data_IF_338574943251
#
_entry.id   IF_338574943251
#
_cell.length_a   1.000
_cell.length_b   1.000
_cell.length_c   1.000
_cell.angle_alpha   90.00
_cell.angle_beta   90.00
_cell.angle_gamma   90.00
#
_symmetry.space_group_name_H-M   'P 1'
#
loop_
_entity.id
_entity.type
_entity.pdbx_description
1 polymer ?
2 non-polymer ?
3 non-polymer ?
4 water ?
#
# COMPACT_ATOMS: atom_id res chain seq x y z
N UNK A 1 27.48 30.45 19.22
CA UNK A 1 28.19 29.19 19.41
C UNK A 1 29.32 28.95 18.43
N UNK A 2 29.74 27.64 18.29
CA UNK A 2 30.83 27.15 17.41
C UNK A 2 30.88 25.59 17.37
N UNK A 3 31.38 24.93 16.27
CA UNK A 3 31.84 25.45 14.96
C UNK A 3 30.69 25.58 13.95
N UNK A 4 30.95 25.97 12.68
CA UNK A 4 29.88 26.09 11.68
C UNK A 4 29.26 24.71 11.39
N UNK A 5 27.91 24.58 11.56
CA UNK A 5 27.25 23.28 11.34
C UNK A 5 26.94 23.06 9.84
N UNK A 6 28.00 23.03 9.01
CA UNK A 6 27.96 22.89 7.56
C UNK A 6 27.39 21.52 7.13
N UNK A 7 27.68 20.44 7.86
CA UNK A 7 27.18 19.09 7.59
C UNK A 7 25.70 18.99 7.96
N UNK A 8 25.26 19.72 9.00
CA UNK A 8 23.84 19.78 9.38
C UNK A 8 23.05 20.53 8.30
N UNK A 9 23.56 21.67 7.82
CA UNK A 9 22.97 22.44 6.72
C UNK A 9 22.76 21.59 5.49
N UNK A 10 23.75 20.73 5.17
CA UNK A 10 23.81 19.82 4.03
C UNK A 10 22.75 18.76 4.17
N UNK A 11 22.57 18.27 5.39
CA UNK A 11 21.55 17.30 5.74
C UNK A 11 20.14 17.93 5.65
N UNK A 12 19.96 19.15 6.20
CA UNK A 12 18.71 19.90 6.11
C UNK A 12 18.32 20.16 4.63
N UNK A 13 19.28 20.61 3.79
CA UNK A 13 19.07 20.88 2.36
C UNK A 13 18.60 19.61 1.61
N UNK A 14 19.24 18.47 1.93
CA UNK A 14 18.93 17.14 1.41
C UNK A 14 17.47 16.75 1.75
N UNK A 15 17.03 16.92 3.03
CA UNK A 15 15.64 16.65 3.46
C UNK A 15 14.65 17.59 2.76
N UNK A 16 15.01 18.88 2.57
CA UNK A 16 14.14 19.82 1.86
C UNK A 16 13.93 19.38 0.40
N UNK A 17 15.01 18.97 -0.29
CA UNK A 17 14.97 18.52 -1.68
C UNK A 17 14.17 17.20 -1.80
N UNK A 18 14.31 16.28 -0.84
CA UNK A 18 13.56 15.01 -0.81
C UNK A 18 12.05 15.26 -0.70
N UNK A 19 11.62 16.22 0.14
CA UNK A 19 10.22 16.57 0.33
C UNK A 19 9.64 17.28 -0.94
N UNK A 20 10.37 18.22 -1.52
CA UNK A 20 9.91 18.92 -2.71
C UNK A 20 9.79 17.94 -3.90
N UNK A 21 10.70 16.95 -4.01
CA UNK A 21 10.73 15.96 -5.08
C UNK A 21 9.54 14.99 -5.03
N UNK A 22 8.96 14.74 -3.84
CA UNK A 22 7.82 13.81 -3.72
C UNK A 22 6.49 14.59 -3.94
N UNK A 23 6.57 15.90 -4.13
CA UNK A 23 5.41 16.74 -4.40
C UNK A 23 4.99 17.73 -3.32
N UNK A 24 5.78 17.85 -2.24
CA UNK A 24 5.44 18.78 -1.16
C UNK A 24 5.75 20.20 -1.58
N UNK A 25 4.81 21.12 -1.28
CA UNK A 25 4.94 22.55 -1.59
C UNK A 25 4.76 23.35 -0.30
N UNK A 26 4.79 24.69 -0.42
CA UNK A 26 4.60 25.65 0.66
C UNK A 26 3.21 25.46 1.32
N UNK A 27 2.28 24.78 0.59
CA UNK A 27 0.93 24.45 1.03
C UNK A 27 0.97 23.32 2.08
N UNK A 28 2.03 22.49 2.13
CA UNK A 28 2.20 21.49 3.20
C UNK A 28 2.76 22.26 4.40
N UNK A 29 2.00 22.36 5.49
CA UNK A 29 2.33 23.15 6.69
C UNK A 29 3.76 22.86 7.21
N UNK A 30 4.17 21.58 7.26
CA UNK A 30 5.47 21.12 7.73
C UNK A 30 6.60 21.59 6.79
N UNK A 31 6.35 21.69 5.45
CA UNK A 31 7.38 22.16 4.52
C UNK A 31 7.54 23.68 4.65
N UNK A 32 6.43 24.42 4.87
CA UNK A 32 6.48 25.87 5.08
C UNK A 32 7.32 26.18 6.33
N UNK A 33 7.10 25.42 7.44
CA UNK A 33 7.85 25.49 8.70
C UNK A 33 9.32 25.20 8.48
N UNK A 34 9.62 24.11 7.74
CA UNK A 34 10.98 23.67 7.41
C UNK A 34 11.75 24.79 6.64
N UNK A 35 11.10 25.40 5.64
CA UNK A 35 11.69 26.46 4.82
C UNK A 35 11.93 27.73 5.65
N UNK A 36 10.99 28.06 6.58
CA UNK A 36 11.11 29.22 7.46
C UNK A 36 12.25 29.03 8.46
N UNK A 37 12.37 27.84 9.07
CA UNK A 37 13.41 27.53 10.04
C UNK A 37 14.77 27.51 9.35
N UNK A 38 14.84 26.95 8.12
CA UNK A 38 16.08 26.86 7.33
C UNK A 38 16.57 28.27 6.96
N UNK A 39 15.65 29.22 6.72
CA UNK A 39 15.97 30.62 6.40
C UNK A 39 16.54 31.33 7.65
N UNK A 40 15.90 31.10 8.81
CA UNK A 40 16.30 31.62 10.12
C UNK A 40 17.65 31.06 10.53
N UNK A 41 17.94 29.79 10.17
CA UNK A 41 19.23 29.14 10.44
C UNK A 41 20.34 29.85 9.68
N UNK A 42 20.08 30.27 8.41
CA UNK A 42 21.04 30.99 7.55
C UNK A 42 21.30 32.41 8.11
N UNK A 43 20.28 33.04 8.73
CA UNK A 43 20.33 34.35 9.36
C UNK A 43 21.24 34.26 10.61
N UNK A 44 21.20 33.11 11.34
CA UNK A 44 22.04 32.84 12.51
C UNK A 44 23.47 32.51 12.06
N UNK A 45 23.63 31.85 10.88
CA UNK A 45 24.92 31.52 10.26
C UNK A 45 25.73 32.78 9.96
N UNK A 46 25.06 33.79 9.33
CA UNK A 46 25.63 35.09 8.97
C UNK A 46 26.04 35.85 10.24
N UNK A 47 25.24 35.70 11.32
CA UNK A 47 25.50 36.31 12.64
C UNK A 47 26.63 35.58 13.40
N UNK A 48 27.06 34.40 12.90
CA UNK A 48 28.10 33.49 13.44
C UNK A 48 27.67 32.96 14.83
N UNK A 49 26.34 32.80 15.01
CA UNK A 49 25.67 32.20 16.17
C UNK A 49 25.33 30.78 15.73
N UNK A 50 26.37 29.93 15.69
CA UNK A 50 26.34 28.61 15.12
C UNK A 50 25.54 27.60 16.00
N UNK A 51 25.43 27.81 17.33
CA UNK A 51 24.63 26.88 18.16
C UNK A 51 23.15 27.06 17.79
N UNK A 52 22.70 28.34 17.65
CA UNK A 52 21.34 28.72 17.24
C UNK A 52 21.05 28.22 15.82
N UNK A 53 22.04 28.36 14.90
CA UNK A 53 21.97 27.94 13.50
C UNK A 53 21.79 26.42 13.39
N UNK A 54 22.57 25.64 14.17
CA UNK A 54 22.50 24.18 14.21
C UNK A 54 21.11 23.71 14.68
N UNK A 55 20.57 24.35 15.75
CA UNK A 55 19.28 23.98 16.35
C UNK A 55 18.08 24.28 15.40
N UNK A 56 18.12 25.38 14.62
CA UNK A 56 17.05 25.72 13.67
C UNK A 56 17.14 24.80 12.44
N UNK A 57 18.39 24.49 11.99
CA UNK A 57 18.67 23.58 10.88
C UNK A 57 18.22 22.16 11.22
N UNK A 58 18.43 21.67 12.48
CA UNK A 58 17.98 20.34 12.93
C UNK A 58 16.48 20.26 12.91
N UNK A 59 15.81 21.33 13.38
CA UNK A 59 14.35 21.46 13.43
C UNK A 59 13.77 21.50 12.00
N UNK A 60 14.44 22.21 11.09
CA UNK A 60 14.04 22.33 9.69
C UNK A 60 14.14 20.98 8.98
N UNK A 61 15.23 20.20 9.26
CA UNK A 61 15.45 18.87 8.69
C UNK A 61 14.29 17.93 9.09
N UNK A 62 13.92 17.94 10.39
CA UNK A 62 12.84 17.10 10.93
C UNK A 62 11.51 17.41 10.26
N UNK A 63 11.13 18.71 10.20
CA UNK A 63 9.87 19.16 9.59
C UNK A 63 9.80 18.80 8.10
N UNK A 64 10.94 18.88 7.38
CA UNK A 64 11.05 18.49 5.97
C UNK A 64 10.81 16.96 5.80
N UNK A 65 11.35 16.13 6.72
CA UNK A 65 11.16 14.67 6.69
C UNK A 65 9.71 14.33 7.03
N UNK A 66 9.08 15.08 7.93
CA UNK A 66 7.68 14.90 8.31
C UNK A 66 6.75 15.25 7.15
N UNK A 67 7.07 16.33 6.39
CA UNK A 67 6.32 16.75 5.19
C UNK A 67 6.41 15.68 4.10
N UNK A 68 7.62 15.11 3.89
CA UNK A 68 7.92 14.08 2.89
C UNK A 68 7.08 12.83 3.14
N UNK A 69 7.12 12.27 4.37
CA UNK A 69 6.35 11.07 4.68
C UNK A 69 4.84 11.38 4.77
N UNK A 70 4.43 12.65 5.03
CA UNK A 70 3.03 13.05 5.05
C UNK A 70 2.43 12.94 3.63
N UNK A 71 3.15 13.51 2.62
CA UNK A 71 2.77 13.54 1.20
C UNK A 71 2.80 12.10 0.63
N UNK A 72 3.85 11.31 0.96
CA UNK A 72 4.02 9.94 0.45
C UNK A 72 2.94 9.02 0.97
N UNK A 73 2.42 9.27 2.20
CA UNK A 73 1.35 8.47 2.78
C UNK A 73 0.06 8.71 1.99
N UNK A 74 -0.23 9.99 1.66
CA UNK A 74 -1.43 10.36 0.93
C UNK A 74 -1.33 9.79 -0.51
N UNK A 75 -0.14 9.87 -1.12
CA UNK A 75 0.12 9.37 -2.48
C UNK A 75 -0.04 7.86 -2.55
N UNK A 76 0.40 7.14 -1.49
CA UNK A 76 0.27 5.69 -1.38
C UNK A 76 -1.20 5.29 -1.22
N UNK A 77 -2.00 6.05 -0.43
CA UNK A 77 -3.43 5.76 -0.24
C UNK A 77 -4.20 6.02 -1.51
N UNK A 78 -3.84 7.07 -2.27
CA UNK A 78 -4.52 7.42 -3.52
C UNK A 78 -4.29 6.34 -4.59
N UNK A 79 -3.04 5.83 -4.76
CA UNK A 79 -2.73 4.77 -5.73
C UNK A 79 -3.45 3.47 -5.38
N UNK A 80 -3.46 3.12 -4.07
CA UNK A 80 -4.13 1.94 -3.60
C UNK A 80 -5.65 2.09 -3.77
N UNK A 81 -6.16 3.32 -3.61
CA UNK A 81 -7.56 3.66 -3.84
C UNK A 81 -7.96 3.45 -5.30
N UNK A 82 -7.09 3.88 -6.24
CA UNK A 82 -7.31 3.73 -7.69
C UNK A 82 -7.25 2.25 -8.09
N UNK A 83 -6.38 1.46 -7.42
CA UNK A 83 -6.27 0.02 -7.66
C UNK A 83 -7.56 -0.67 -7.21
N UNK A 84 -8.12 -0.24 -6.06
CA UNK A 84 -9.36 -0.79 -5.56
C UNK A 84 -10.53 -0.55 -6.55
N UNK A 85 -10.68 0.69 -7.10
CA UNK A 85 -11.75 1.04 -8.05
C UNK A 85 -11.62 0.20 -9.32
N UNK A 86 -10.40 0.03 -9.81
CA UNK A 86 -9.99 -0.79 -10.94
C UNK A 86 -10.44 -2.25 -10.76
N UNK A 87 -10.17 -2.81 -9.56
CA UNK A 87 -10.49 -4.19 -9.25
C UNK A 87 -12.00 -4.37 -9.07
N UNK A 88 -12.78 -3.34 -8.63
CA UNK A 88 -14.26 -3.37 -8.54
C UNK A 88 -14.89 -3.43 -9.95
N UNK A 89 -14.33 -2.68 -10.91
CA UNK A 89 -14.78 -2.64 -12.30
C UNK A 89 -14.50 -3.98 -13.02
N UNK A 90 -13.37 -4.63 -12.68
CA UNK A 90 -12.99 -5.94 -13.22
C UNK A 90 -13.99 -7.01 -12.75
N UNK A 91 -14.32 -7.01 -11.44
CA UNK A 91 -15.27 -7.95 -10.85
C UNK A 91 -16.66 -7.73 -11.45
N UNK A 92 -17.06 -6.46 -11.70
CA UNK A 92 -18.36 -6.10 -12.29
C UNK A 92 -18.46 -6.68 -13.71
N UNK A 93 -17.36 -6.58 -14.49
CA UNK A 93 -17.29 -7.13 -15.84
C UNK A 93 -17.38 -8.66 -15.81
N UNK A 94 -16.60 -9.30 -14.91
CA UNK A 94 -16.52 -10.75 -14.80
C UNK A 94 -17.73 -11.35 -14.05
N UNK A 95 -18.58 -10.52 -13.46
CA UNK A 95 -19.81 -10.95 -12.79
C UNK A 95 -21.08 -10.50 -13.48
N UNK B 1 -19.94 -35.00 -20.93
CA UNK B 1 -18.73 -34.87 -21.72
C UNK B 1 -17.62 -35.85 -21.33
N UNK B 2 -16.34 -35.50 -21.68
CA UNK B 2 -15.10 -36.26 -21.44
C UNK B 2 -13.84 -35.43 -21.82
N UNK B 3 -12.63 -35.64 -21.21
CA UNK B 3 -12.26 -36.53 -20.09
C UNK B 3 -12.46 -35.88 -18.72
N UNK B 4 -12.14 -36.60 -17.61
CA UNK B 4 -12.33 -36.03 -16.26
C UNK B 4 -11.40 -34.84 -16.05
N UNK B 5 -11.95 -33.65 -15.70
CA UNK B 5 -11.11 -32.45 -15.52
C UNK B 5 -10.45 -32.41 -14.13
N UNK B 6 -9.62 -33.43 -13.83
CA UNK B 6 -8.95 -33.64 -12.56
C UNK B 6 -7.94 -32.52 -12.26
N UNK B 7 -7.23 -32.01 -13.27
CA UNK B 7 -6.25 -30.93 -13.13
C UNK B 7 -6.95 -29.60 -12.91
N UNK B 8 -8.15 -29.41 -13.51
CA UNK B 8 -8.93 -28.21 -13.30
C UNK B 8 -9.46 -28.18 -11.84
N UNK B 9 -10.02 -29.31 -11.35
CA UNK B 9 -10.49 -29.47 -9.97
C UNK B 9 -9.41 -29.05 -8.98
N UNK B 10 -8.17 -29.51 -9.26
CA UNK B 10 -6.95 -29.29 -8.48
C UNK B 10 -6.61 -27.81 -8.46
N UNK B 11 -6.76 -27.09 -9.60
CA UNK B 11 -6.51 -25.64 -9.68
C UNK B 11 -7.61 -24.85 -8.93
N UNK B 12 -8.88 -25.31 -9.06
CA UNK B 12 -10.04 -24.76 -8.34
C UNK B 12 -9.83 -24.87 -6.80
N UNK B 13 -9.44 -26.08 -6.31
CA UNK B 13 -9.17 -26.36 -4.90
C UNK B 13 -8.08 -25.44 -4.37
N UNK B 14 -6.98 -25.32 -5.13
CA UNK B 14 -5.83 -24.45 -4.85
C UNK B 14 -6.28 -22.98 -4.71
N UNK B 15 -7.08 -22.45 -5.66
CA UNK B 15 -7.63 -21.08 -5.59
C UNK B 15 -8.53 -20.91 -4.33
N UNK B 16 -9.40 -21.89 -4.03
CA UNK B 16 -10.25 -21.85 -2.84
C UNK B 16 -9.41 -21.76 -1.54
N UNK B 17 -8.34 -22.59 -1.42
CA UNK B 17 -7.45 -22.62 -0.26
C UNK B 17 -6.67 -21.29 -0.15
N UNK B 18 -6.22 -20.71 -1.28
CA UNK B 18 -5.54 -19.42 -1.28
C UNK B 18 -6.47 -18.29 -0.76
N UNK B 19 -7.75 -18.28 -1.18
CA UNK B 19 -8.74 -17.28 -0.78
C UNK B 19 -9.08 -17.40 0.72
N UNK B 20 -9.30 -18.63 1.23
CA UNK B 20 -9.59 -18.87 2.64
C UNK B 20 -8.39 -18.48 3.52
N UNK B 21 -7.14 -18.70 3.02
CA UNK B 21 -5.89 -18.41 3.73
C UNK B 21 -5.68 -16.91 3.97
N UNK B 22 -6.22 -16.03 3.12
CA UNK B 22 -6.05 -14.58 3.29
C UNK B 22 -7.22 -14.00 4.13
N UNK B 23 -8.11 -14.86 4.58
CA UNK B 23 -9.21 -14.43 5.44
C UNK B 23 -10.59 -14.38 4.82
N UNK B 24 -10.74 -14.86 3.57
CA UNK B 24 -12.06 -14.84 2.92
C UNK B 24 -12.95 -15.93 3.50
N UNK B 25 -14.21 -15.57 3.78
CA UNK B 25 -15.23 -16.47 4.32
C UNK B 25 -16.43 -16.50 3.38
N UNK B 26 -17.48 -17.26 3.76
CA UNK B 26 -18.75 -17.39 3.06
C UNK B 26 -19.44 -16.02 2.92
N UNK B 27 -19.03 -15.05 3.78
CA UNK B 27 -19.53 -13.69 3.80
C UNK B 27 -18.99 -12.88 2.61
N UNK B 28 -17.85 -13.28 1.99
CA UNK B 28 -17.39 -12.60 0.77
C UNK B 28 -18.16 -13.27 -0.37
N UNK B 29 -19.06 -12.53 -1.03
CA UNK B 29 -19.98 -12.99 -2.08
C UNK B 29 -19.31 -13.92 -3.13
N UNK B 30 -18.12 -13.56 -3.59
CA UNK B 30 -17.34 -14.28 -4.60
C UNK B 30 -16.87 -15.65 -4.07
N UNK B 31 -16.54 -15.76 -2.76
CA UNK B 31 -16.12 -17.04 -2.18
C UNK B 31 -17.35 -17.96 -2.03
N UNK B 32 -18.52 -17.40 -1.65
CA UNK B 32 -19.76 -18.18 -1.54
C UNK B 32 -20.12 -18.78 -2.92
N UNK B 33 -20.01 -17.96 -3.99
CA UNK B 33 -20.23 -18.37 -5.40
C UNK B 33 -19.27 -19.47 -5.80
N UNK B 34 -17.97 -19.28 -5.50
CA UNK B 34 -16.89 -20.22 -5.80
C UNK B 34 -17.16 -21.61 -5.14
N UNK B 35 -17.57 -21.61 -3.86
CA UNK B 35 -17.86 -22.83 -3.09
C UNK B 35 -19.11 -23.53 -3.64
N UNK B 36 -20.13 -22.75 -4.07
CA UNK B 36 -21.36 -23.29 -4.65
C UNK B 36 -21.10 -23.93 -6.01
N UNK B 37 -20.37 -23.23 -6.90
CA UNK B 37 -20.03 -23.71 -8.23
C UNK B 37 -19.10 -24.95 -8.14
N UNK B 38 -18.22 -25.01 -7.12
CA UNK B 38 -17.33 -26.15 -6.91
C UNK B 38 -18.13 -27.38 -6.48
N UNK B 39 -19.14 -27.18 -5.61
CA UNK B 39 -20.02 -28.26 -5.14
C UNK B 39 -20.80 -28.88 -6.30
N UNK B 40 -21.32 -28.01 -7.20
CA UNK B 40 -22.05 -28.35 -8.42
C UNK B 40 -21.13 -29.05 -9.41
N UNK B 41 -19.83 -28.69 -9.42
CA UNK B 41 -18.83 -29.32 -10.28
C UNK B 41 -18.62 -30.77 -9.82
N UNK B 42 -18.60 -31.03 -8.50
CA UNK B 42 -18.43 -32.36 -7.92
C UNK B 42 -19.67 -33.27 -8.18
N UNK B 43 -20.88 -32.68 -8.23
CA UNK B 43 -22.15 -33.37 -8.49
C UNK B 43 -22.13 -33.87 -9.96
N UNK B 44 -21.61 -33.01 -10.88
CA UNK B 44 -21.45 -33.33 -12.30
C UNK B 44 -20.33 -34.37 -12.49
N UNK B 45 -19.25 -34.31 -11.66
CA UNK B 45 -18.13 -35.27 -11.66
C UNK B 45 -18.65 -36.69 -11.41
N UNK B 46 -19.48 -36.85 -10.35
CA UNK B 46 -20.11 -38.11 -9.94
C UNK B 46 -21.04 -38.61 -11.04
N UNK B 47 -21.74 -37.69 -11.73
CA UNK B 47 -22.64 -37.97 -12.84
C UNK B 47 -21.87 -38.31 -14.14
N UNK B 48 -20.53 -38.08 -14.16
CA UNK B 48 -19.58 -38.29 -15.26
C UNK B 48 -19.96 -37.39 -16.46
N UNK B 49 -20.49 -36.19 -16.16
CA UNK B 49 -20.79 -35.10 -17.08
C UNK B 49 -19.63 -34.11 -16.92
N UNK B 50 -18.49 -34.48 -17.53
CA UNK B 50 -17.20 -33.84 -17.40
C UNK B 50 -17.11 -32.49 -18.13
N UNK B 51 -17.94 -32.21 -19.16
CA UNK B 51 -17.90 -30.90 -19.81
C UNK B 51 -18.51 -29.86 -18.84
N UNK B 52 -19.67 -30.21 -18.23
CA UNK B 52 -20.41 -29.43 -17.24
C UNK B 52 -19.55 -29.19 -15.99
N UNK B 53 -18.87 -30.25 -15.47
CA UNK B 53 -17.99 -30.22 -14.29
C UNK B 53 -16.76 -29.31 -14.52
N UNK B 54 -16.17 -29.35 -15.74
CA UNK B 54 -15.02 -28.50 -16.08
C UNK B 54 -15.43 -27.03 -16.10
N UNK B 55 -16.57 -26.70 -16.73
CA UNK B 55 -17.07 -25.34 -16.87
C UNK B 55 -17.43 -24.74 -15.50
N UNK B 56 -18.02 -25.53 -14.59
CA UNK B 56 -18.34 -25.10 -13.23
C UNK B 56 -17.08 -24.87 -12.41
N UNK B 57 -16.10 -25.82 -12.47
CA UNK B 57 -14.81 -25.75 -11.78
C UNK B 57 -13.95 -24.55 -12.27
N UNK B 58 -14.05 -24.18 -13.57
CA UNK B 58 -13.34 -23.01 -14.14
C UNK B 58 -13.90 -21.74 -13.56
N UNK B 59 -15.25 -21.64 -13.51
CA UNK B 59 -15.99 -20.51 -12.96
C UNK B 59 -15.71 -20.36 -11.45
N UNK B 60 -15.63 -21.49 -10.73
CA UNK B 60 -15.35 -21.52 -9.29
C UNK B 60 -13.93 -21.02 -9.00
N UNK B 61 -12.95 -21.45 -9.83
CA UNK B 61 -11.55 -21.02 -9.72
C UNK B 61 -11.45 -19.49 -9.85
N UNK B 62 -12.10 -18.91 -10.88
CA UNK B 62 -12.09 -17.48 -11.15
C UNK B 62 -12.67 -16.69 -9.97
N UNK B 63 -13.86 -17.08 -9.48
CA UNK B 63 -14.54 -16.42 -8.36
C UNK B 63 -13.70 -16.50 -7.07
N UNK B 64 -12.99 -17.62 -6.84
CA UNK B 64 -12.07 -17.78 -5.69
C UNK B 64 -10.87 -16.82 -5.79
N UNK B 65 -10.33 -16.62 -7.01
CA UNK B 65 -9.22 -15.69 -7.23
C UNK B 65 -9.71 -14.24 -7.05
N UNK B 66 -10.96 -13.96 -7.45
CA UNK B 66 -11.54 -12.63 -7.31
C UNK B 66 -11.79 -12.30 -5.83
N UNK B 67 -12.23 -13.31 -5.03
CA UNK B 67 -12.44 -13.18 -3.58
C UNK B 67 -11.11 -12.91 -2.87
N UNK B 68 -10.04 -13.62 -3.27
CA UNK B 68 -8.69 -13.50 -2.71
C UNK B 68 -8.14 -12.08 -2.88
N UNK B 69 -8.14 -11.54 -4.09
CA UNK B 69 -7.62 -10.20 -4.37
C UNK B 69 -8.59 -9.13 -3.82
N UNK B 70 -9.89 -9.45 -3.62
CA UNK B 70 -10.85 -8.53 -3.00
C UNK B 70 -10.50 -8.29 -1.52
N UNK B 71 -10.23 -9.39 -0.77
CA UNK B 71 -9.86 -9.41 0.66
C UNK B 71 -8.46 -8.76 0.85
N UNK B 72 -7.49 -9.09 -0.02
CA UNK B 72 -6.12 -8.57 0.07
C UNK B 72 -6.07 -7.06 -0.19
N UNK B 73 -6.99 -6.54 -1.03
CA UNK B 73 -7.08 -5.10 -1.30
C UNK B 73 -7.58 -4.39 -0.04
N UNK B 74 -8.61 -4.95 0.62
CA UNK B 74 -9.17 -4.36 1.84
C UNK B 74 -8.13 -4.41 2.98
N UNK B 75 -7.40 -5.54 3.14
CA UNK B 75 -6.36 -5.70 4.15
C UNK B 75 -5.22 -4.71 3.91
N UNK B 76 -4.83 -4.48 2.63
CA UNK B 76 -3.79 -3.53 2.28
C UNK B 76 -4.22 -2.10 2.61
N UNK B 77 -5.50 -1.74 2.36
CA UNK B 77 -6.03 -0.41 2.67
C UNK B 77 -6.09 -0.18 4.18
N UNK B 78 -6.46 -1.22 4.94
CA UNK B 78 -6.58 -1.10 6.39
C UNK B 78 -5.22 -0.87 7.05
N UNK B 79 -4.16 -1.62 6.62
CA UNK B 79 -2.80 -1.48 7.15
C UNK B 79 -2.24 -0.10 6.82
N UNK B 80 -2.46 0.37 5.59
CA UNK B 80 -2.02 1.68 5.14
C UNK B 80 -2.78 2.78 5.91
N UNK B 81 -4.05 2.51 6.24
CA UNK B 81 -4.89 3.40 7.05
C UNK B 81 -4.35 3.53 8.47
N UNK B 82 -3.90 2.40 9.07
CA UNK B 82 -3.33 2.37 10.40
C UNK B 82 -1.97 3.07 10.42
N UNK B 83 -1.19 2.95 9.32
CA UNK B 83 0.10 3.62 9.18
C UNK B 83 -0.13 5.14 9.13
N UNK B 84 -1.17 5.59 8.42
CA UNK B 84 -1.53 7.00 8.34
C UNK B 84 -1.86 7.57 9.74
N UNK B 85 -2.70 6.89 10.53
CA UNK B 85 -3.09 7.33 11.89
C UNK B 85 -1.85 7.41 12.81
N UNK B 86 -0.92 6.45 12.67
CA UNK B 86 0.32 6.35 13.44
C UNK B 86 1.22 7.55 13.14
N UNK B 87 1.38 7.91 11.84
CA UNK B 87 2.23 9.03 11.45
C UNK B 87 1.57 10.37 11.86
N UNK B 88 0.21 10.44 11.92
CA UNK B 88 -0.48 11.66 12.41
C UNK B 88 -0.16 11.89 13.91
N UNK B 89 -0.12 10.79 14.70
CA UNK B 89 0.20 10.80 16.13
C UNK B 89 1.66 11.17 16.37
N UNK B 90 2.56 10.71 15.48
CA UNK B 90 4.00 11.01 15.50
C UNK B 90 4.21 12.50 15.28
N UNK B 91 3.56 13.07 14.23
CA UNK B 91 3.65 14.50 13.90
C UNK B 91 3.08 15.35 15.05
N UNK B 92 1.99 14.90 15.70
CA UNK B 92 1.35 15.60 16.83
C UNK B 92 2.32 15.67 18.01
N UNK B 93 3.05 14.56 18.28
CA UNK B 93 4.05 14.50 19.34
C UNK B 93 5.22 15.41 19.03
N UNK B 94 5.74 15.35 17.79
CA UNK B 94 6.91 16.11 17.36
C UNK B 94 6.57 17.59 17.04
N UNK B 95 5.28 17.94 17.05
CA UNK B 95 4.82 19.31 16.83
C UNK B 95 4.15 19.93 18.03
N UNK C 3 3.88 18.49 39.11
CA UNK C 3 5.13 17.92 39.67
C UNK C 3 5.49 16.63 38.93
N UNK C 4 5.03 15.46 39.44
CA UNK C 4 5.22 14.15 38.84
C UNK C 4 4.59 14.09 37.45
N UNK C 5 5.36 13.63 36.43
CA UNK C 5 4.80 13.53 35.07
C UNK C 5 3.96 12.25 34.91
N UNK C 6 2.82 12.21 35.62
CA UNK C 6 1.90 11.06 35.67
C UNK C 6 1.16 10.86 34.34
N UNK C 7 0.70 11.97 33.68
CA UNK C 7 0.02 11.91 32.38
C UNK C 7 0.98 11.48 31.28
N UNK C 8 2.28 11.90 31.35
CA UNK C 8 3.29 11.55 30.36
C UNK C 8 3.58 10.05 30.47
N UNK C 9 3.72 9.53 31.71
CA UNK C 9 3.95 8.10 32.01
C UNK C 9 2.83 7.22 31.41
N UNK C 10 1.56 7.66 31.52
CA UNK C 10 0.39 6.97 30.96
C UNK C 10 0.40 7.04 29.44
N UNK C 11 0.82 8.21 28.83
CA UNK C 11 0.92 8.42 27.38
C UNK C 11 2.03 7.52 26.77
N UNK C 12 3.15 7.38 27.52
CA UNK C 12 4.27 6.52 27.16
C UNK C 12 3.80 5.04 27.19
N UNK C 13 3.02 4.62 28.21
CA UNK C 13 2.46 3.26 28.34
C UNK C 13 1.53 2.95 27.17
N UNK C 14 0.62 3.92 26.84
CA UNK C 14 -0.32 3.85 25.73
C UNK C 14 0.44 3.60 24.41
N UNK C 15 1.51 4.41 24.15
CA UNK C 15 2.36 4.30 22.95
C UNK C 15 3.01 2.91 22.87
N UNK C 16 3.55 2.40 24.01
CA UNK C 16 4.17 1.06 24.10
C UNK C 16 3.15 -0.05 23.78
N UNK C 17 1.92 0.05 24.32
CA UNK C 17 0.86 -0.94 24.06
C UNK C 17 0.42 -0.88 22.62
N UNK C 18 0.35 0.32 22.01
CA UNK C 18 -0.03 0.43 20.60
C UNK C 18 1.03 -0.27 19.70
N UNK C 19 2.33 -0.03 19.96
CA UNK C 19 3.43 -0.63 19.20
C UNK C 19 3.40 -2.17 19.31
N UNK C 20 3.22 -2.71 20.53
CA UNK C 20 3.14 -4.15 20.78
C UNK C 20 1.90 -4.76 20.10
N UNK C 21 0.77 -4.01 20.04
CA UNK C 21 -0.50 -4.44 19.45
C UNK C 21 -0.42 -4.58 17.93
N UNK C 22 0.44 -3.79 17.25
CA UNK C 22 0.56 -3.90 15.79
C UNK C 22 1.58 -5.03 15.42
N UNK C 23 2.23 -5.64 16.41
CA UNK C 23 3.16 -6.75 16.18
C UNK C 23 4.61 -6.52 16.53
N UNK C 24 4.95 -5.34 17.10
CA UNK C 24 6.33 -5.05 17.46
C UNK C 24 6.73 -5.82 18.72
N UNK C 25 7.92 -6.40 18.74
CA UNK C 25 8.47 -7.14 19.87
C UNK C 25 9.81 -6.51 20.28
N UNK C 26 10.51 -7.12 21.27
CA UNK C 26 11.82 -6.68 21.75
C UNK C 26 12.85 -6.73 20.61
N UNK C 27 12.52 -7.52 19.55
CA UNK C 27 13.30 -7.66 18.33
C UNK C 27 13.18 -6.39 17.46
N UNK C 28 12.17 -5.52 17.70
CA UNK C 28 12.13 -4.21 17.01
C UNK C 28 13.08 -3.32 17.83
N UNK C 29 14.22 -2.90 17.23
CA UNK C 29 15.26 -2.12 17.92
C UNK C 29 14.68 -0.90 18.65
N UNK C 30 13.74 -0.18 18.01
CA UNK C 30 13.08 1.02 18.53
C UNK C 30 12.17 0.67 19.73
N UNK C 31 11.54 -0.52 19.74
CA UNK C 31 10.70 -0.94 20.87
C UNK C 31 11.60 -1.33 22.06
N UNK C 32 12.75 -1.99 21.82
CA UNK C 32 13.71 -2.35 22.86
C UNK C 32 14.24 -1.05 23.53
N UNK C 33 14.56 -0.01 22.73
CA UNK C 33 14.99 1.31 23.20
C UNK C 33 13.92 1.98 24.03
N UNK C 34 12.67 1.98 23.53
CA UNK C 34 11.49 2.55 24.19
C UNK C 34 11.28 1.91 25.60
N UNK C 35 11.40 0.56 25.68
CA UNK C 35 11.22 -0.21 26.92
C UNK C 35 12.37 0.09 27.91
N UNK C 36 13.61 0.24 27.40
CA UNK C 36 14.78 0.57 28.22
C UNK C 36 14.66 2.00 28.78
N UNK C 37 14.28 2.98 27.92
CA UNK C 37 14.09 4.38 28.29
C UNK C 37 12.93 4.54 29.28
N UNK C 38 11.86 3.74 29.14
CA UNK C 38 10.70 3.75 30.04
C UNK C 38 11.10 3.20 31.41
N UNK C 39 11.95 2.15 31.45
CA UNK C 39 12.43 1.54 32.70
C UNK C 39 13.27 2.57 33.48
N UNK C 40 14.14 3.30 32.76
CA UNK C 40 14.97 4.36 33.29
C UNK C 40 14.12 5.52 33.81
N UNK C 41 12.96 5.80 33.15
CA UNK C 41 11.99 6.84 33.50
C UNK C 41 11.29 6.48 34.81
N UNK C 42 11.07 5.18 35.06
CA UNK C 42 10.44 4.70 36.31
C UNK C 42 11.42 4.76 37.47
N UNK C 43 12.72 4.52 37.20
CA UNK C 43 13.84 4.60 38.16
C UNK C 43 13.91 6.04 38.67
N UNK C 44 13.78 7.03 37.74
CA UNK C 44 13.82 8.46 38.05
C UNK C 44 12.54 8.88 38.81
N UNK C 45 11.39 8.26 38.49
CA UNK C 45 10.10 8.50 39.15
C UNK C 45 10.18 8.17 40.65
N UNK C 46 10.72 6.97 40.97
CA UNK C 46 10.89 6.45 42.33
C UNK C 46 11.88 7.36 43.10
N UNK C 47 12.90 7.88 42.39
CA UNK C 47 13.92 8.81 42.93
C UNK C 47 13.34 10.23 43.12
N UNK C 48 12.13 10.50 42.58
CA UNK C 48 11.40 11.77 42.60
C UNK C 48 12.19 12.89 41.87
N UNK C 49 12.92 12.47 40.81
CA UNK C 49 13.64 13.31 39.84
C UNK C 49 12.75 13.39 38.61
N UNK C 50 11.72 14.24 38.72
CA UNK C 50 10.61 14.35 37.80
C UNK C 50 10.96 15.05 36.47
N UNK C 51 12.02 15.88 36.40
CA UNK C 51 12.40 16.48 35.11
C UNK C 51 13.04 15.38 34.24
N UNK C 52 13.95 14.58 34.85
CA UNK C 52 14.66 13.45 34.24
C UNK C 52 13.64 12.38 33.76
N UNK C 53 12.64 12.08 34.63
CA UNK C 53 11.56 11.12 34.42
C UNK C 53 10.73 11.52 33.20
N UNK C 54 10.30 12.78 33.14
CA UNK C 54 9.50 13.32 32.02
C UNK C 54 10.26 13.20 30.69
N UNK C 55 11.53 13.62 30.66
CA UNK C 55 12.36 13.63 29.47
C UNK C 55 12.59 12.20 28.95
N UNK C 56 12.91 11.26 29.82
CA UNK C 56 13.10 9.87 29.42
C UNK C 56 11.78 9.28 28.93
N UNK C 57 10.64 9.62 29.58
CA UNK C 57 9.31 9.13 29.21
C UNK C 57 8.88 9.65 27.84
N UNK C 58 9.22 10.91 27.53
CA UNK C 58 8.93 11.54 26.23
C UNK C 58 9.73 10.85 25.11
N UNK C 59 11.02 10.53 25.37
CA UNK C 59 11.93 9.83 24.46
C UNK C 59 11.45 8.40 24.21
N UNK C 60 10.94 7.73 25.26
CA UNK C 60 10.40 6.37 25.18
C UNK C 60 9.13 6.35 24.31
N UNK C 61 8.26 7.36 24.46
CA UNK C 61 7.03 7.52 23.69
C UNK C 61 7.35 7.65 22.20
N UNK C 62 8.34 8.50 21.85
CA UNK C 62 8.79 8.71 20.46
C UNK C 62 9.28 7.40 19.84
N UNK C 63 10.21 6.68 20.51
CA UNK C 63 10.77 5.41 20.02
C UNK C 63 9.68 4.35 19.83
N UNK C 64 8.65 4.31 20.73
CA UNK C 64 7.49 3.41 20.61
C UNK C 64 6.64 3.77 19.36
N UNK C 65 6.47 5.07 19.04
CA UNK C 65 5.71 5.51 17.86
C UNK C 65 6.51 5.18 16.58
N UNK C 66 7.85 5.27 16.66
CA UNK C 66 8.74 4.93 15.54
C UNK C 66 8.71 3.42 15.25
N UNK C 67 8.66 2.59 16.31
CA UNK C 67 8.54 1.13 16.20
C UNK C 67 7.22 0.73 15.56
N UNK C 68 6.11 1.40 15.98
CA UNK C 68 4.76 1.17 15.49
C UNK C 68 4.65 1.45 13.98
N UNK C 69 5.10 2.61 13.51
CA UNK C 69 5.04 2.94 12.07
C UNK C 69 6.10 2.11 11.26
N UNK C 70 7.18 1.63 11.91
CA UNK C 70 8.16 0.75 11.26
C UNK C 70 7.51 -0.61 10.90
N UNK C 71 6.79 -1.21 11.87
CA UNK C 71 6.11 -2.50 11.73
C UNK C 71 4.90 -2.38 10.76
N UNK C 72 4.13 -1.27 10.85
CA UNK C 72 2.97 -1.05 9.98
C UNK C 72 3.37 -0.87 8.54
N UNK C 73 4.57 -0.30 8.27
CA UNK C 73 5.11 -0.13 6.91
C UNK C 73 5.44 -1.52 6.33
N UNK C 74 6.09 -2.40 7.13
CA UNK C 74 6.46 -3.74 6.69
C UNK C 74 5.18 -4.58 6.45
N UNK C 75 4.17 -4.50 7.35
CA UNK C 75 2.89 -5.20 7.20
C UNK C 75 2.14 -4.72 5.95
N UNK C 76 2.18 -3.40 5.65
CA UNK C 76 1.55 -2.84 4.46
C UNK C 76 2.23 -3.34 3.20
N UNK C 77 3.58 -3.46 3.21
CA UNK C 77 4.34 -3.95 2.04
C UNK C 77 4.07 -5.44 1.81
N UNK C 78 3.94 -6.22 2.89
CA UNK C 78 3.67 -7.65 2.80
C UNK C 78 2.27 -7.93 2.21
N UNK C 79 1.22 -7.19 2.63
CA UNK C 79 -0.14 -7.33 2.12
C UNK C 79 -0.21 -6.94 0.65
N UNK C 80 0.46 -5.85 0.28
CA UNK C 80 0.52 -5.38 -1.10
C UNK C 80 1.31 -6.39 -1.97
N UNK C 81 2.32 -7.02 -1.38
CA UNK C 81 3.09 -8.06 -2.03
C UNK C 81 2.24 -9.30 -2.32
N UNK C 82 1.36 -9.69 -1.37
CA UNK C 82 0.45 -10.82 -1.49
C UNK C 82 -0.62 -10.52 -2.56
N UNK C 83 -1.07 -9.25 -2.63
CA UNK C 83 -2.04 -8.81 -3.63
C UNK C 83 -1.41 -8.94 -5.03
N UNK C 84 -0.14 -8.57 -5.18
CA UNK C 84 0.58 -8.67 -6.44
C UNK C 84 0.66 -10.14 -6.92
N UNK C 85 1.04 -11.10 -6.03
CA UNK C 85 1.14 -12.53 -6.38
C UNK C 85 -0.25 -13.08 -6.82
N UNK C 86 -1.31 -12.62 -6.15
CA UNK C 86 -2.72 -12.97 -6.36
C UNK C 86 -3.19 -12.54 -7.75
N UNK C 87 -2.82 -11.31 -8.17
CA UNK C 87 -3.23 -10.78 -9.47
C UNK C 87 -2.38 -11.42 -10.58
N UNK C 88 -1.12 -11.84 -10.29
CA UNK C 88 -0.29 -12.55 -11.29
C UNK C 88 -0.94 -13.90 -11.65
N UNK C 89 -1.48 -14.61 -10.64
CA UNK C 89 -2.16 -15.91 -10.79
C UNK C 89 -3.49 -15.76 -11.57
N UNK C 90 -4.22 -14.65 -11.31
CA UNK C 90 -5.46 -14.29 -11.99
C UNK C 90 -5.21 -14.06 -13.49
N UNK C 91 -4.18 -13.26 -13.83
CA UNK C 91 -3.81 -12.96 -15.21
C UNK C 91 -3.39 -14.22 -15.92
N UNK C 92 -2.63 -15.13 -15.22
CA UNK C 92 -2.15 -16.39 -15.79
C UNK C 92 -3.33 -17.27 -16.17
N UNK C 93 -4.37 -17.33 -15.28
CA UNK C 93 -5.59 -18.09 -15.52
C UNK C 93 -6.36 -17.52 -16.71
N UNK C 94 -6.55 -16.19 -16.74
CA UNK C 94 -7.34 -15.51 -17.75
C UNK C 94 -6.57 -15.36 -19.08
N UNK C 95 -5.26 -15.63 -19.08
CA UNK C 95 -4.41 -15.56 -20.27
C UNK C 95 -3.93 -16.92 -20.77
N UNK C 96 -4.54 -17.99 -20.24
CA UNK C 96 -4.33 -19.41 -20.52
C UNK C 96 -4.42 -19.71 -22.04
N UNK C 97 -5.33 -18.99 -22.74
CA UNK C 97 -5.63 -19.08 -24.17
C UNK C 97 -4.77 -18.10 -25.02
N UNK C 98 -4.08 -17.13 -24.38
CA UNK C 98 -3.20 -16.14 -25.02
C UNK C 98 -1.80 -16.72 -25.28
N UNK D 3 -28.35 -3.95 -34.08
CA UNK D 3 -27.64 -5.22 -34.34
C UNK D 3 -26.22 -5.19 -33.77
N UNK D 4 -25.43 -4.19 -34.21
CA UNK D 4 -24.06 -3.86 -33.92
C UNK D 4 -23.82 -3.61 -32.41
N UNK D 5 -22.74 -4.18 -31.82
CA UNK D 5 -22.48 -3.98 -30.36
C UNK D 5 -21.75 -2.65 -30.09
N UNK D 6 -22.40 -1.54 -30.45
CA UNK D 6 -21.87 -0.18 -30.39
C UNK D 6 -21.56 0.26 -28.95
N UNK D 7 -22.42 -0.10 -27.96
CA UNK D 7 -22.18 0.29 -26.57
C UNK D 7 -21.02 -0.51 -25.96
N UNK D 8 -20.84 -1.79 -26.37
CA UNK D 8 -19.73 -2.62 -25.88
C UNK D 8 -18.40 -2.06 -26.43
N UNK D 9 -18.40 -1.66 -27.72
CA UNK D 9 -17.25 -1.06 -28.41
C UNK D 9 -16.78 0.20 -27.69
N UNK D 10 -17.73 1.00 -27.18
CA UNK D 10 -17.53 2.24 -26.44
C UNK D 10 -16.93 1.91 -25.06
N UNK D 11 -17.47 0.87 -24.39
CA UNK D 11 -17.03 0.37 -23.08
C UNK D 11 -15.58 -0.16 -23.17
N UNK D 12 -15.25 -0.82 -24.30
CA UNK D 12 -13.91 -1.36 -24.59
C UNK D 12 -12.91 -0.18 -24.76
N UNK D 13 -13.32 0.91 -25.45
CA UNK D 13 -12.52 2.14 -25.65
C UNK D 13 -12.25 2.86 -24.32
N UNK D 14 -13.28 2.92 -23.45
CA UNK D 14 -13.23 3.51 -22.12
C UNK D 14 -12.16 2.79 -21.27
N UNK D 15 -12.14 1.43 -21.30
CA UNK D 15 -11.17 0.65 -20.51
C UNK D 15 -9.74 0.83 -21.07
N UNK D 16 -9.60 0.95 -22.41
CA UNK D 16 -8.32 1.18 -23.07
C UNK D 16 -7.74 2.54 -22.67
N UNK D 17 -8.60 3.58 -22.59
CA UNK D 17 -8.20 4.92 -22.17
C UNK D 17 -7.84 4.94 -20.68
N UNK D 18 -8.59 4.23 -19.81
CA UNK D 18 -8.29 4.14 -18.37
C UNK D 18 -6.93 3.49 -18.14
N UNK D 19 -6.59 2.41 -18.87
CA UNK D 19 -5.31 1.71 -18.77
C UNK D 19 -4.14 2.59 -19.21
N UNK D 20 -4.27 3.30 -20.35
CA UNK D 20 -3.25 4.22 -20.87
C UNK D 20 -3.04 5.40 -19.90
N UNK D 21 -4.12 5.90 -19.27
CA UNK D 21 -4.12 7.03 -18.34
C UNK D 21 -3.37 6.73 -17.03
N UNK D 22 -3.34 5.45 -16.59
CA UNK D 22 -2.62 5.12 -15.35
C UNK D 22 -1.14 4.82 -15.66
N UNK D 23 -0.74 4.84 -16.93
CA UNK D 23 0.64 4.66 -17.35
C UNK D 23 0.97 3.42 -18.16
N UNK D 24 -0.05 2.62 -18.53
CA UNK D 24 0.20 1.41 -19.32
C UNK D 24 0.50 1.78 -20.78
N UNK D 25 1.50 1.12 -21.36
CA UNK D 25 1.92 1.31 -22.75
C UNK D 25 1.84 -0.03 -23.50
N UNK D 26 2.24 -0.03 -24.79
CA UNK D 26 2.27 -1.21 -25.66
C UNK D 26 3.24 -2.26 -25.08
N UNK D 27 4.14 -1.82 -24.17
CA UNK D 27 5.10 -2.64 -23.46
C UNK D 27 4.38 -3.47 -22.37
N UNK D 28 3.20 -3.08 -21.89
CA UNK D 28 2.44 -3.94 -20.97
C UNK D 28 1.75 -4.98 -21.87
N UNK D 29 2.14 -6.26 -21.73
CA UNK D 29 1.67 -7.37 -22.57
C UNK D 29 0.13 -7.39 -22.72
N UNK D 30 -0.60 -7.17 -21.60
CA UNK D 30 -2.07 -7.17 -21.55
C UNK D 30 -2.67 -5.99 -22.35
N UNK D 31 -1.98 -4.83 -22.39
CA UNK D 31 -2.46 -3.68 -23.16
C UNK D 31 -2.23 -3.93 -24.66
N UNK D 32 -1.09 -4.55 -25.03
CA UNK D 32 -0.80 -4.90 -26.44
C UNK D 32 -1.88 -5.91 -26.95
N UNK D 33 -2.24 -6.91 -26.12
CA UNK D 33 -3.30 -7.90 -26.38
C UNK D 33 -4.64 -7.23 -26.56
N UNK D 34 -5.00 -6.31 -25.64
CA UNK D 34 -6.24 -5.53 -25.65
C UNK D 34 -6.39 -4.72 -26.96
N UNK D 35 -5.29 -4.04 -27.39
CA UNK D 35 -5.25 -3.22 -28.60
C UNK D 35 -5.36 -4.13 -29.85
N UNK D 36 -4.74 -5.32 -29.83
CA UNK D 36 -4.83 -6.29 -30.94
C UNK D 36 -6.24 -6.87 -31.07
N UNK D 37 -6.86 -7.28 -29.94
CA UNK D 37 -8.21 -7.86 -29.90
C UNK D 37 -9.27 -6.80 -30.25
N UNK D 38 -8.98 -5.50 -29.98
CA UNK D 38 -9.88 -4.40 -30.31
C UNK D 38 -9.80 -4.11 -31.82
N UNK D 39 -8.59 -4.21 -32.41
CA UNK D 39 -8.38 -4.02 -33.84
C UNK D 39 -9.14 -5.09 -34.63
N UNK D 40 -9.06 -6.34 -34.14
CA UNK D 40 -9.75 -7.51 -34.68
C UNK D 40 -11.26 -7.34 -34.55
N UNK D 41 -11.73 -6.70 -33.46
CA UNK D 41 -13.16 -6.42 -33.23
C UNK D 41 -13.68 -5.43 -34.27
N UNK D 42 -12.86 -4.43 -34.65
CA UNK D 42 -13.21 -3.41 -35.66
C UNK D 42 -13.25 -4.02 -37.07
N UNK D 43 -12.36 -5.02 -37.35
CA UNK D 43 -12.28 -5.80 -38.60
C UNK D 43 -13.61 -6.56 -38.77
N UNK D 44 -14.11 -7.14 -37.66
CA UNK D 44 -15.36 -7.90 -37.64
C UNK D 44 -16.57 -6.96 -37.77
N UNK D 45 -16.47 -5.73 -37.21
CA UNK D 45 -17.49 -4.70 -37.28
C UNK D 45 -17.77 -4.29 -38.73
N UNK D 46 -16.69 -4.01 -39.48
CA UNK D 46 -16.70 -3.61 -40.90
C UNK D 46 -17.28 -4.75 -41.74
N UNK D 47 -16.98 -6.01 -41.37
CA UNK D 47 -17.46 -7.23 -42.02
C UNK D 47 -18.94 -7.53 -41.66
N UNK D 48 -19.50 -6.79 -40.67
CA UNK D 48 -20.87 -6.90 -40.14
C UNK D 48 -21.10 -8.31 -39.52
N UNK D 49 -20.03 -8.87 -38.91
CA UNK D 49 -20.00 -10.11 -38.11
C UNK D 49 -20.00 -9.64 -36.66
N UNK D 50 -21.19 -9.24 -36.19
CA UNK D 50 -21.42 -8.58 -34.92
C UNK D 50 -21.32 -9.51 -33.69
N UNK D 51 -21.48 -10.85 -33.85
CA UNK D 51 -21.29 -11.76 -32.69
C UNK D 51 -19.78 -11.84 -32.38
N UNK D 52 -18.95 -12.02 -33.43
CA UNK D 52 -17.49 -12.07 -33.39
C UNK D 52 -16.93 -10.75 -32.84
N UNK D 53 -17.46 -9.61 -33.32
CA UNK D 53 -17.05 -8.26 -32.93
C UNK D 53 -17.31 -8.02 -31.44
N UNK D 54 -18.50 -8.42 -30.93
CA UNK D 54 -18.88 -8.26 -29.52
C UNK D 54 -17.94 -9.05 -28.60
N UNK D 55 -17.68 -10.32 -28.92
CA UNK D 55 -16.85 -11.19 -28.10
C UNK D 55 -15.38 -10.71 -28.09
N UNK D 56 -14.83 -10.22 -29.22
CA UNK D 56 -13.47 -9.69 -29.25
C UNK D 56 -13.36 -8.38 -28.47
N UNK D 57 -14.41 -7.51 -28.54
CA UNK D 57 -14.47 -6.25 -27.77
C UNK D 57 -14.53 -6.55 -26.28
N UNK D 58 -15.29 -7.59 -25.88
CA UNK D 58 -15.39 -8.04 -24.48
C UNK D 58 -14.00 -8.51 -23.97
N UNK D 59 -13.29 -9.35 -24.76
CA UNK D 59 -11.94 -9.86 -24.47
C UNK D 59 -10.93 -8.72 -24.35
N UNK D 60 -11.04 -7.73 -25.24
CA UNK D 60 -10.17 -6.55 -25.25
C UNK D 60 -10.39 -5.71 -23.99
N UNK D 61 -11.68 -5.54 -23.58
CA UNK D 61 -12.05 -4.79 -22.38
C UNK D 61 -11.41 -5.42 -21.15
N UNK D 62 -11.51 -6.76 -21.01
CA UNK D 62 -10.94 -7.53 -19.90
C UNK D 62 -9.41 -7.33 -19.82
N UNK D 63 -8.69 -7.52 -20.95
CA UNK D 63 -7.23 -7.39 -21.00
C UNK D 63 -6.79 -5.95 -20.65
N UNK D 64 -7.56 -4.93 -21.07
CA UNK D 64 -7.31 -3.52 -20.73
C UNK D 64 -7.47 -3.28 -19.20
N UNK D 65 -8.48 -3.92 -18.56
CA UNK D 65 -8.71 -3.80 -17.11
C UNK D 65 -7.60 -4.52 -16.35
N UNK D 66 -7.09 -5.64 -16.91
CA UNK D 66 -5.98 -6.41 -16.31
C UNK D 66 -4.67 -5.63 -16.40
N UNK D 67 -4.43 -4.90 -17.51
CA UNK D 67 -3.26 -4.05 -17.69
C UNK D 67 -3.29 -2.87 -16.70
N UNK D 68 -4.49 -2.26 -16.49
CA UNK D 68 -4.73 -1.12 -15.60
C UNK D 68 -4.41 -1.52 -14.14
N UNK D 69 -4.97 -2.65 -13.66
CA UNK D 69 -4.73 -3.13 -12.30
C UNK D 69 -3.26 -3.60 -12.13
N UNK D 70 -2.63 -4.11 -13.21
CA UNK D 70 -1.23 -4.56 -13.19
C UNK D 70 -0.27 -3.37 -12.92
N UNK D 71 -0.47 -2.25 -13.64
CA UNK D 71 0.31 -1.03 -13.53
C UNK D 71 0.04 -0.33 -12.17
N UNK D 72 -1.23 -0.29 -11.72
CA UNK D 72 -1.60 0.35 -10.45
C UNK D 72 -1.01 -0.39 -9.26
N UNK D 73 -0.80 -1.73 -9.38
CA UNK D 73 -0.19 -2.53 -8.31
C UNK D 73 1.28 -2.17 -8.19
N UNK D 74 1.99 -2.03 -9.34
CA UNK D 74 3.40 -1.66 -9.37
C UNK D 74 3.58 -0.22 -8.84
N UNK D 75 2.71 0.73 -9.25
CA UNK D 75 2.75 2.12 -8.77
C UNK D 75 2.48 2.19 -7.26
N UNK D 76 1.55 1.37 -6.74
CA UNK D 76 1.26 1.32 -5.31
C UNK D 76 2.46 0.79 -4.52
N UNK D 77 3.18 -0.23 -5.07
CA UNK D 77 4.36 -0.80 -4.40
C UNK D 77 5.51 0.20 -4.39
N UNK D 78 5.69 0.95 -5.49
CA UNK D 78 6.75 1.94 -5.62
C UNK D 78 6.56 3.09 -4.62
N UNK D 79 5.32 3.62 -4.46
CA UNK D 79 5.01 4.71 -3.52
C UNK D 79 5.23 4.26 -2.08
N UNK D 80 4.79 3.04 -1.76
CA UNK D 80 4.96 2.46 -0.43
C UNK D 80 6.47 2.21 -0.17
N UNK D 81 7.21 1.85 -1.22
CA UNK D 81 8.66 1.67 -1.14
C UNK D 81 9.38 2.98 -0.83
N UNK D 82 8.93 4.09 -1.46
CA UNK D 82 9.49 5.43 -1.24
C UNK D 82 9.17 5.92 0.18
N UNK D 83 7.96 5.58 0.70
CA UNK D 83 7.55 5.93 2.05
C UNK D 83 8.44 5.19 3.06
N UNK D 84 8.77 3.92 2.79
CA UNK D 84 9.65 3.13 3.64
C UNK D 84 11.06 3.76 3.74
N UNK D 85 11.66 4.16 2.60
CA UNK D 85 13.00 4.80 2.59
C UNK D 85 12.99 6.12 3.40
N UNK D 86 11.92 6.90 3.24
CA UNK D 86 11.64 8.16 3.94
C UNK D 86 11.61 7.96 5.47
N UNK D 87 10.90 6.93 5.97
CA UNK D 87 10.79 6.65 7.39
C UNK D 87 12.12 6.07 7.94
N UNK D 88 12.92 5.35 7.10
CA UNK D 88 14.25 4.87 7.54
C UNK D 88 15.18 6.06 7.84
N UNK D 89 15.13 7.10 7.00
CA UNK D 89 15.92 8.32 7.13
C UNK D 89 15.47 9.16 8.35
N UNK D 90 14.15 9.15 8.64
CA UNK D 90 13.54 9.83 9.80
C UNK D 90 14.04 9.17 11.11
N UNK D 91 14.01 7.81 11.16
CA UNK D 91 14.47 7.05 12.32
C UNK D 91 15.95 7.28 12.53
N UNK D 92 16.76 7.32 11.42
CA UNK D 92 18.22 7.56 11.48
C UNK D 92 18.52 8.91 12.12
N UNK D 93 17.74 9.96 11.72
CA UNK D 93 17.87 11.31 12.24
C UNK D 93 17.51 11.35 13.72
N UNK D 94 16.37 10.74 14.09
CA UNK D 94 15.86 10.75 15.45
C UNK D 94 16.60 9.76 16.36
N UNK D 95 17.41 8.86 15.80
CA UNK D 95 18.19 7.88 16.56
C UNK D 95 19.67 8.14 16.55
N UNK D 96 20.06 9.35 16.11
CA UNK D 96 21.41 9.89 16.00
C UNK D 96 22.18 9.77 17.33
N UNK D 97 21.45 9.91 18.47
CA UNK D 97 21.97 9.87 19.84
C UNK D 97 21.91 8.44 20.44
N UNK D 98 21.14 7.51 19.81
CA UNK D 98 20.99 6.10 20.22
C UNK D 98 22.18 5.24 19.76
X LIG E 1 -17.47 -5.42 -5.03
X LIG E 1 -16.89 -5.34 -6.38
X LIG E 1 -17.84 -6.81 -4.74
X LIG E 1 -16.51 -4.93 -4.04
X LIG E 1 -18.66 -4.58 -5.00
X LIG F 1 8.67 9.14 -4.65
X LIG F 1 7.39 9.15 -5.24
X LIG F 1 7.16 10.40 -6.04
X LIG F 1 5.87 10.39 -6.63
X LIG F 1 5.91 10.38 -8.05
X LIG F 1 4.78 11.16 -8.60
X LIG F 1 3.53 10.57 -8.22
X LIG F 1 2.42 11.22 -8.83
X LIG F 1 1.20 11.11 -7.98
X LIG F 1 0.77 9.76 -7.85
X LIG F 1 0.55 9.34 -6.51
X LIG F 1 -0.93 9.24 -6.21
X LIG F 1 -1.58 10.49 -6.29
X LIG G 1 -1.49 16.44 10.30
X LIG G 1 -1.80 17.68 9.61
X LIG G 1 -1.46 15.36 9.30
X LIG G 1 -0.19 16.58 10.96
X LIG G 1 -2.51 16.12 11.29
X LIG H 1 -6.29 14.74 19.26
X LIG H 1 -7.73 14.59 19.38
X LIG H 1 -5.67 13.42 19.31
X LIG H 1 -5.95 15.39 17.99
X LIG H 1 -5.75 15.53 20.38
X LIG I 1 -11.18 5.02 10.27
X LIG I 1 -12.50 5.11 9.64
X LIG I 1 -10.42 3.92 9.65
X LIG I 1 -10.45 6.27 10.06
X LIG I 1 -11.34 4.76 11.70
X LIG J 1 1.77 15.51 33.69
X LIG J 1 0.78 16.25 32.90
X LIG J 1 2.61 14.71 32.78
X LIG J 1 2.62 16.44 34.44
X LIG J 1 1.08 14.63 34.64
X LIG K 1 15.96 0.81 9.99
X LIG K 1 14.77 0.19 9.40
X LIG K 1 17.14 0.35 9.25
X LIG K 1 15.88 2.28 9.90
X LIG K 1 16.05 0.44 11.40
X LIG L 1 2.68 -11.07 -15.20
X LIG L 1 1.85 -10.51 -16.28
X LIG L 1 3.15 -10.03 -14.30
X LIG L 1 3.84 -11.75 -15.78
X LIG L 1 1.87 -12.05 -14.47
X LIG M 1 -16.25 -13.93 -40.37
X LIG M 1 -16.03 -12.80 -39.46
X LIG M 1 -17.17 -14.88 -39.74
X LIG M 1 -16.83 -13.44 -41.62
X LIG M 1 -14.98 -14.59 -40.66
X LIG N 1 -24.99 -2.93 -27.19
X LIG N 1 -25.70 -2.34 -26.05
X LIG N 1 -25.89 -3.85 -27.89
X LIG N 1 -24.56 -1.88 -28.12
X LIG N 1 -23.82 -3.67 -26.73
#
# INVERSE_FOLDING_TARGET
GDPAPLEQMRLTEQALEQAKAVGATDDVAELKLAQDKYAAAQIAMTAESYKKARLLAEQAELDARLAESKVLTQKSKDQLGELDKSLKRLRKQLGETD
GDPAPLEQMRLTEQALEQAKAVGATDDVAELKLAQDKYAAAQIAMTAESYKKARLLAEQAELDARLAESKVLTQKSKDQLGELDKSLKRLRKQLGETD
GDPAPLEQMRLTEQALEQAKAVGATDDVAELKLAQDKYAAAQIAMTAESYKKARLLAEQAELDARLAESKVLTQKSKDQLGELDKSLKRLRKQLGETD
GDPAPLEQMRLTEQALEQAKAVGATDDVAELKLAQDKYAAAQIAMTAESYKKARLLAEQAELDARLAESKVLTQKSKDQLGELDKSLKRLRKQLGETD
SO4 S O1 O2 O3 O4
PG4 O1 C1 C2 O2 C3 C4 O3 C5 C6 O4 C7 C8 O5
SO4 S O1 O2 O3 O4
SO4 S O1 O2 O3 O4
SO4 S O1 O2 O3 O4
SO4 S O1 O2 O3 O4
SO4 S O1 O2 O3 O4
SO4 S O1 O2 O3 O4
SO4 S O1 O2 O3 O4
SO4 S O1 O2 O3 O4
#
